data_IF_989194140957
#
_entry.id   IF_989194140957
#
_cell.length_a   1.000
_cell.length_b   1.000
_cell.length_c   1.000
_cell.angle_alpha   90.00
_cell.angle_beta   90.00
_cell.angle_gamma   90.00
#
_symmetry.space_group_name_H-M   'P 1'
#
loop_
_entity.id
_entity.type
_entity.pdbx_description
1 polymer ?
#
# COMPACT_ATOMS: atom_id res chain seq x y z
N UNK A 1 -17.88 -6.18 26.27
CA UNK A 1 -18.33 -5.55 25.18
C UNK A 1 -19.46 -6.87 24.66
N UNK A 2 -20.56 -6.22 23.64
CA UNK A 2 -21.48 -7.06 23.60
C UNK A 2 -20.82 -7.53 21.67
N UNK A 3 -21.29 -9.12 21.81
CA UNK A 3 -21.00 -9.60 20.66
C UNK A 3 -21.68 -8.51 19.09
N UNK A 4 -22.05 -7.71 19.05
CA UNK A 4 -22.63 -7.22 17.95
C UNK A 4 -22.01 -6.24 17.70
N UNK A 5 -21.10 -5.66 18.78
CA UNK A 5 -19.89 -4.80 19.03
C UNK A 5 -18.81 -5.35 17.84
N UNK A 6 -18.09 -6.58 18.15
CA UNK A 6 -17.43 -7.10 17.55
C UNK A 6 -17.36 -7.70 15.83
N UNK A 7 -18.89 -7.48 15.35
CA UNK A 7 -19.16 -7.97 14.12
C UNK A 7 -19.31 -6.72 13.57
N UNK A 8 -19.61 -5.41 14.21
CA UNK A 8 -19.49 -4.47 13.11
C UNK A 8 -18.61 -3.74 13.08
N UNK A 9 -17.46 -4.12 14.42
CA UNK A 9 -16.01 -4.17 14.37
C UNK A 9 -15.28 -4.12 12.91
N UNK A 10 -15.92 -5.30 12.23
CA UNK A 10 -14.86 -5.82 11.34
C UNK A 10 -15.84 -6.27 10.27
N UNK A 11 -16.86 -6.21 10.34
CA UNK A 11 -18.00 -6.24 9.12
C UNK A 11 -17.56 -4.82 8.04
N UNK A 12 -17.74 -3.71 9.06
CA UNK A 12 -17.39 -2.43 8.31
C UNK A 12 -15.76 -1.84 7.32
N UNK A 13 -14.84 -2.49 7.99
CA UNK A 13 -14.00 -2.75 6.74
C UNK A 13 -13.72 -3.64 5.84
N UNK A 14 -14.62 -4.79 6.32
CA UNK A 14 -14.74 -5.72 4.87
C UNK A 14 -15.75 -5.08 3.66
N UNK A 15 -16.85 -4.62 4.07
CA UNK A 15 -17.56 -4.13 3.28
C UNK A 15 -16.66 -2.94 2.52
N UNK A 16 -16.12 -1.96 3.08
CA UNK A 16 -15.10 -1.16 2.80
C UNK A 16 -14.33 -1.58 1.19
N UNK A 17 -13.94 -2.93 1.77
CA UNK A 17 -12.58 -3.54 1.14
C UNK A 17 -13.39 -4.00 -0.33
N UNK A 18 -14.41 -4.28 -0.37
CA UNK A 18 -15.33 -5.18 -1.12
C UNK A 18 -15.87 -3.98 -2.12
N UNK A 19 -16.13 -3.20 -1.55
CA UNK A 19 -16.87 -2.11 -2.35
C UNK A 19 -15.91 -1.18 -3.12
N UNK A 20 -14.58 -0.58 -2.77
CA UNK A 20 -13.42 -0.31 -3.64
C UNK A 20 -13.10 -1.90 -4.62
N UNK A 21 -12.66 -3.21 -4.01
CA UNK A 21 -12.19 -4.18 -5.00
C UNK A 21 -13.17 -4.62 -5.98
N UNK A 22 -14.35 -4.33 -5.65
CA UNK A 22 -15.50 -4.68 -6.89
C UNK A 22 -16.22 -3.41 -7.34
N UNK A 23 -15.77 -1.98 -7.08
CA UNK A 23 -16.89 -0.87 -7.29
C UNK A 23 -16.63 -0.53 -8.85
N UNK A 24 -15.30 -0.91 -9.24
CA UNK A 24 -15.06 -0.08 -10.58
C UNK A 24 -15.58 -0.78 -11.65
N UNK A 25 -16.33 -2.03 -11.58
CA UNK A 25 -17.84 -2.79 -12.41
C UNK A 25 -18.92 -2.15 -12.52
N UNK A 26 -19.29 -1.11 -11.62
CA UNK A 26 -20.64 0.10 -11.12
C UNK A 26 -20.27 1.25 -11.20
N UNK A 27 -18.86 1.58 -11.96
CA UNK A 27 -18.62 2.93 -12.51
C UNK A 27 -19.49 3.10 -13.53
N UNK A 28 -20.15 4.32 -13.75
CA UNK A 28 -21.33 4.99 -14.77
C UNK A 28 -20.35 4.88 -15.70
N UNK A 29 -19.01 5.84 -16.27
CA UNK A 29 -18.22 5.89 -16.95
C UNK A 29 -17.03 5.85 -16.96
N UNK A 30 -16.31 5.37 -18.39
CA UNK A 30 -14.67 5.21 -18.53
C UNK A 30 -14.04 6.47 -17.61
N UNK A 31 -13.08 5.94 -15.96
CA UNK A 31 -12.45 7.00 -15.36
C UNK A 31 -11.65 7.74 -15.94
N UNK A 32 -11.15 7.43 -17.42
CA UNK A 32 -10.40 7.58 -18.06
C UNK A 32 -10.65 9.01 -19.41
N UNK A 33 -11.95 8.64 -19.63
CA UNK A 33 -12.31 9.12 -20.93
C UNK A 33 -12.33 10.81 -20.55
N UNK A 34 -12.04 11.53 -21.18
CA UNK A 34 -11.80 13.49 -21.19
C UNK A 34 -13.21 13.12 -21.97
N UNK A 35 -13.78 14.72 -21.65
CA UNK A 35 -15.33 15.02 -22.41
C UNK A 35 -15.12 16.90 -21.87
N UNK A 36 -13.87 17.54 -22.69
CA UNK A 36 -13.67 18.86 -22.13
C UNK A 36 -15.36 19.99 -22.14
N UNK A 37 -16.15 19.32 -22.48
CA UNK A 37 -18.17 19.94 -22.88
C UNK A 37 -18.63 19.94 -21.67
N UNK A 38 -17.98 18.57 -20.88
CA UNK A 38 -18.89 18.43 -19.22
C UNK A 38 -17.76 18.67 -17.84
N UNK A 39 -16.88 19.89 -18.57
CA UNK A 39 -16.09 19.86 -17.46
C UNK A 39 -16.49 20.75 -16.18
N UNK A 40 -15.82 20.39 -15.15
CA UNK A 40 -17.20 20.72 -14.14
C UNK A 40 -18.01 20.98 -13.77
N UNK A 41 -19.04 19.69 -14.32
CA UNK A 41 -20.17 19.28 -14.37
C UNK A 41 -20.73 19.39 -12.98
N UNK A 42 -21.45 19.80 -12.06
CA UNK A 42 -22.00 19.40 -10.58
C UNK A 42 -22.60 18.10 -10.29
N UNK A 43 -22.53 17.66 -9.51
CA UNK A 43 -23.74 16.39 -8.86
C UNK A 43 -25.20 16.26 -9.92
N UNK A 44 -24.64 15.60 -10.34
CA UNK A 44 -26.30 14.88 -11.13
C UNK A 44 -26.49 13.11 -11.08
N UNK A 45 -27.30 12.73 -11.40
CA UNK A 45 -28.36 11.29 -11.40
C UNK A 45 -26.93 11.08 -12.63
N UNK A 46 -26.77 11.64 -13.74
CA UNK A 46 -25.44 10.38 -14.62
C UNK A 46 -23.94 11.02 -14.13
N UNK A 47 -24.01 12.11 -13.46
CA UNK A 47 -22.48 12.20 -12.68
C UNK A 47 -22.63 12.59 -11.32
N UNK A 48 -22.48 11.04 -10.18
CA UNK A 48 -22.60 11.58 -8.99
C UNK A 48 -21.77 12.09 -7.96
N UNK A 49 -20.58 12.42 -8.33
CA UNK A 49 -19.93 13.35 -7.57
C UNK A 49 -19.44 14.50 -8.54
N UNK A 50 -20.44 14.96 -9.62
CA UNK A 50 -19.72 15.64 -10.95
C UNK A 50 -18.61 15.45 -11.70
N UNK A 51 -17.70 16.14 -12.30
CA UNK A 51 -16.61 15.96 -13.11
C UNK A 51 -15.65 16.81 -13.11
N UNK A 52 -14.38 16.53 -13.09
CA UNK A 52 -13.17 17.55 -13.35
C UNK A 52 -13.37 17.91 -13.81
N UNK A 53 -11.58 19.08 -14.37
CA UNK A 53 -11.10 20.03 -14.89
C UNK A 53 -11.04 19.40 -16.34
N UNK A 54 -11.33 17.84 -16.84
CA UNK A 54 -10.96 17.27 -18.13
C UNK A 54 -12.05 16.89 -18.42
N UNK A 55 -13.24 17.13 -17.69
CA UNK A 55 -14.71 16.98 -18.13
C UNK A 55 -14.79 15.08 -17.32
N UNK A 56 -13.75 14.57 -16.83
CA UNK A 56 -14.20 12.95 -16.02
C UNK A 56 -14.99 13.14 -15.35
N UNK A 57 -15.76 11.73 -15.13
CA UNK A 57 -16.40 11.46 -13.57
C UNK A 57 -16.03 10.85 -12.76
N UNK A 58 -15.93 11.99 -11.91
CA UNK A 58 -14.76 11.83 -10.10
C UNK A 58 -15.22 10.62 -10.07
N UNK A 59 -16.35 10.22 -9.51
CA UNK A 59 -16.80 9.08 -8.95
C UNK A 59 -16.21 7.69 -9.48
N UNK A 60 -16.07 7.75 -10.91
CA UNK A 60 -15.94 6.68 -11.43
C UNK A 60 -14.21 6.21 -11.37
N UNK A 61 -13.57 7.62 -11.13
CA UNK A 61 -11.86 8.36 -10.88
C UNK A 61 -12.06 7.19 -9.39
N UNK A 62 -13.08 7.67 -8.40
CA UNK A 62 -12.33 6.79 -7.34
C UNK A 62 -12.83 5.30 -6.83
N UNK A 63 -13.87 5.26 -7.65
CA UNK A 63 -13.79 3.98 -7.87
C UNK A 63 -12.41 2.59 -8.16
N UNK A 64 -12.20 3.39 -9.37
CA UNK A 64 -10.60 3.07 -10.11
C UNK A 64 -9.71 2.97 -9.22
N UNK A 65 -9.80 4.45 -8.86
CA UNK A 65 -8.34 4.68 -7.80
C UNK A 65 -8.39 3.90 -6.60
N UNK A 66 -9.25 3.79 -6.10
CA UNK A 66 -9.44 2.72 -5.09
C UNK A 66 -9.15 1.26 -5.43
N UNK A 67 -9.55 0.72 -6.11
CA UNK A 67 -8.86 -0.49 -7.15
C UNK A 67 -7.77 -0.90 -7.05
N UNK A 68 -7.11 0.26 -7.83
CA UNK A 68 -5.60 0.40 -7.89
C UNK A 68 -5.07 0.67 -6.77
N UNK A 69 -5.02 1.45 -5.64
CA UNK A 69 -4.85 1.48 -4.09
C UNK A 69 -4.59 0.12 -3.62
N UNK A 70 -5.88 -0.40 -3.74
CA UNK A 70 -6.03 -1.73 -2.59
C UNK A 70 -5.31 -2.74 -3.57
N UNK A 71 -5.18 -2.78 -4.65
CA UNK A 71 -4.23 -3.85 -5.67
C UNK A 71 -2.54 -3.57 -4.93
N UNK A 72 -2.37 -2.31 -5.10
CA UNK A 72 -0.72 -2.07 -4.62
C UNK A 72 -0.60 -2.32 -3.47
N UNK A 73 -1.70 -2.55 -2.73
CA UNK A 73 -1.32 -2.61 -0.95
C UNK A 73 -1.17 -3.95 -0.55
N UNK A 74 -2.04 -4.77 -1.31
CA UNK A 74 -2.08 -6.19 -1.33
C UNK A 74 -0.89 -6.62 -1.93
N UNK A 75 -0.62 -6.51 -2.87
CA UNK A 75 0.64 -7.21 -3.36
C UNK A 75 2.06 -7.16 -2.84
N UNK A 76 2.03 -5.56 -2.50
CA UNK A 76 3.42 -5.08 -2.07
C UNK A 76 3.13 -5.85 -0.12
N UNK A 77 1.71 -5.68 0.41
CA UNK A 77 2.28 -6.36 1.88
C UNK A 77 2.31 -7.80 1.77
N UNK A 78 1.81 -8.18 0.80
CA UNK A 78 2.46 -10.03 0.94
C UNK A 78 3.71 -10.05 0.15
N UNK A 79 4.18 -9.37 -0.38
CA UNK A 79 5.71 -9.67 -0.66
C UNK A 79 6.66 -8.70 0.37
N UNK A 80 5.78 -7.72 1.00
CA UNK A 80 6.71 -7.59 2.65
C UNK A 80 6.89 -8.31 3.55
N UNK A 81 5.39 -9.13 3.55
CA UNK A 81 5.48 -10.06 4.53
C UNK A 81 6.28 -11.09 4.13
N UNK A 82 6.38 -11.87 3.19
CA UNK A 82 7.02 -13.03 2.58
C UNK A 82 8.76 -12.92 2.94
N UNK A 83 9.22 -12.01 2.00
CA UNK A 83 10.08 -11.39 2.23
C UNK A 83 10.99 -11.44 3.80
N UNK A 84 10.37 -10.50 4.12
CA UNK A 84 10.53 -9.62 5.27
C UNK A 84 10.77 -10.80 6.49
N UNK A 85 9.77 -11.82 6.57
CA UNK A 85 10.00 -12.90 7.67
C UNK A 85 11.10 -13.92 7.15
N UNK A 86 11.20 -14.31 5.74
CA UNK A 86 12.30 -14.89 5.26
C UNK A 86 13.27 -14.68 5.68
N UNK A 87 14.08 -13.45 5.47
CA UNK A 87 15.35 -12.68 5.40
C UNK A 87 15.26 -11.98 6.75
N UNK A 88 14.15 -11.89 7.78
CA UNK A 88 14.40 -11.02 9.09
C UNK A 88 14.75 -12.79 9.89
N UNK A 89 13.95 -13.97 9.40
CA UNK A 89 14.50 -15.07 10.64
C UNK A 89 15.98 -15.28 9.78
N UNK A 90 16.51 -15.52 8.63
CA UNK A 90 18.46 -15.87 8.09
C UNK A 90 19.44 -14.91 8.99
N UNK A 91 18.75 -13.58 9.16
CA UNK A 91 19.80 -12.41 9.73
C UNK A 91 19.77 -13.05 11.10
N UNK A 92 18.86 -13.26 11.75
CA UNK A 92 18.68 -13.56 13.00
C UNK A 92 19.57 -14.87 13.77
N UNK A 93 19.50 -15.74 12.70
CA UNK A 93 20.53 -17.02 13.02
C UNK A 93 21.66 -16.70 12.42
N UNK A 94 22.02 -15.71 12.32
CA UNK A 94 23.13 -15.24 11.85
C UNK A 94 23.98 -14.97 13.33
N UNK A 95 25.50 -15.25 13.06
CA UNK A 95 26.48 -14.95 14.42
C UNK A 95 26.33 -13.13 14.94
N UNK A 96 26.64 -13.12 15.86
CA UNK A 96 26.92 -11.65 16.74
C UNK A 96 27.50 -10.83 15.95
N UNK A 97 28.64 -11.20 15.07
CA UNK A 97 29.28 -10.30 14.77
C UNK A 97 28.92 -9.65 13.66
N UNK A 98 28.46 -10.92 12.69
CA UNK A 98 27.82 -10.36 11.54
C UNK A 98 26.37 -9.10 11.42
N UNK A 99 25.43 -9.49 12.94
CA UNK A 99 24.30 -9.36 13.16
C UNK A 99 24.78 -7.61 13.52
N UNK A 100 25.98 -7.29 13.61
CA UNK A 100 26.10 -5.68 14.38
C UNK A 100 26.41 -4.64 13.01
N UNK A 101 26.96 -5.13 11.85
CA UNK A 101 26.91 -5.12 10.51
C UNK A 101 25.69 -4.74 9.93
N UNK A 102 25.04 -6.00 10.11
CA UNK A 102 23.47 -5.44 9.31
C UNK A 102 22.53 -4.94 10.02
N UNK A 103 22.74 -4.92 11.59
CA UNK A 103 21.96 -3.80 12.16
C UNK A 103 22.49 -1.85 12.04
N UNK A 104 23.65 -2.08 11.26
CA UNK A 104 24.11 -0.95 11.48
C UNK A 104 23.35 -0.32 9.93
N UNK A 105 23.72 -1.29 8.67
CA UNK A 105 22.89 -0.93 7.20
C UNK A 105 21.51 -0.98 7.74
N UNK A 106 21.27 -1.75 8.19
CA UNK A 106 19.32 -1.79 8.66
C UNK A 106 18.98 -0.58 9.04
N UNK A 107 20.08 0.26 10.17
CA UNK A 107 19.05 1.19 10.67
C UNK A 107 19.08 2.66 9.61
N UNK A 108 20.52 2.54 9.09
CA UNK A 108 20.92 4.07 8.07
C UNK A 108 20.03 3.80 6.79
N UNK A 109 19.59 2.89 6.56
CA UNK A 109 18.62 2.68 5.62
C UNK A 109 17.24 2.61 5.62
N UNK A 110 16.59 2.23 7.02
CA UNK A 110 15.23 2.17 8.01
C UNK A 110 14.91 4.10 8.16
N UNK A 111 15.93 4.54 8.23
CA UNK A 111 16.33 6.25 8.92
C UNK A 111 15.77 7.01 7.37
N UNK A 112 15.73 6.61 6.60
CA UNK A 112 15.07 7.50 5.16
C UNK A 112 13.63 7.17 5.44
N UNK A 113 12.85 8.10 5.21
CA UNK A 113 11.36 8.31 4.63
C UNK A 113 10.42 7.16 4.20
N UNK A 114 9.67 6.65 4.12
CA UNK A 114 9.55 5.67 2.78
C UNK A 114 9.03 6.70 1.16
N UNK A 115 8.56 8.14 2.12
CA UNK A 115 8.21 9.15 0.39
C UNK A 115 9.81 9.54 -0.01
N UNK A 116 10.80 9.41 0.25
CA UNK A 116 12.00 9.60 -0.39
C UNK A 116 12.16 8.41 -0.90
N UNK A 117 11.89 7.27 -1.09
CA UNK A 117 12.05 6.27 -1.53
C UNK A 117 11.04 6.37 -3.08
N UNK A 118 10.15 7.02 -2.66
CA UNK A 118 8.85 7.01 -3.94
C UNK A 118 9.02 8.03 -5.00
N UNK A 119 9.85 9.00 -4.11
CA UNK A 119 10.57 10.37 -4.63
C UNK A 119 11.93 9.77 -6.35
N UNK A 120 12.69 9.32 -5.04
CA UNK A 120 14.26 8.98 -6.03
C UNK A 120 13.76 7.62 -6.91
N UNK A 121 12.87 6.88 -6.89
CA UNK A 121 12.58 5.52 -7.58
C UNK A 121 11.01 6.55 -9.51
N UNK A 122 10.60 7.07 -8.89
CA UNK A 122 9.80 8.18 -9.88
C UNK A 122 10.63 9.00 -10.44
N UNK A 123 11.47 9.17 -10.11
CA UNK A 123 12.95 10.43 -10.70
C UNK A 123 13.16 9.47 -11.66
N UNK A 124 13.53 8.15 -11.23
CA UNK A 124 14.53 7.05 -12.23
C UNK A 124 13.69 6.67 -12.98
N UNK A 125 12.41 6.33 -12.74
CA UNK A 125 11.44 5.29 -13.66
C UNK A 125 10.43 5.82 -13.76
N UNK A 126 10.00 6.89 -13.71
CA UNK A 126 8.94 7.61 -14.22
C UNK A 126 7.84 7.11 -13.54
N UNK A 127 6.12 7.95 -13.20
CA UNK A 127 5.24 7.29 -12.67
C UNK A 127 4.61 6.53 -13.47
N UNK A 128 4.64 5.57 -12.40
CA UNK A 128 3.91 4.38 -12.89
C UNK A 128 3.51 3.30 -11.39
N UNK A 129 2.48 2.19 -12.03
CA UNK A 129 1.98 1.57 -11.06
C UNK A 129 3.01 0.56 -11.07
N UNK A 130 3.79 0.00 -11.32
CA UNK A 130 4.63 -1.00 -11.51
C UNK A 130 6.14 0.03 -10.06
N UNK A 131 6.53 0.85 -10.60
CA UNK A 131 7.19 1.94 -10.09
C UNK A 131 7.17 1.97 -8.69
N UNK A 132 5.72 2.80 -8.52
CA UNK A 132 5.04 2.80 -6.85
C UNK A 132 5.31 1.66 -6.13
N UNK A 133 4.70 0.72 -6.61
CA UNK A 133 5.00 -0.99 -6.24
C UNK A 133 6.06 -1.25 -5.73
N UNK A 134 7.45 -1.36 -6.34
CA UNK A 134 8.34 -0.85 -6.14
C UNK A 134 9.12 -0.47 -5.20
N UNK A 135 8.73 0.97 -4.78
CA UNK A 135 9.46 1.99 -3.83
C UNK A 135 8.83 1.80 -2.66
N UNK A 136 7.26 1.30 -2.45
CA UNK A 136 7.00 0.99 -1.13
C UNK A 136 7.27 -0.44 -0.92
N UNK A 137 7.41 -1.47 -1.78
CA UNK A 137 8.08 -2.68 -1.03
C UNK A 137 9.11 -2.41 -0.65
N UNK A 138 10.03 -1.72 -1.63
CA UNK A 138 11.60 -1.64 -1.06
C UNK A 138 11.75 -1.31 0.57
N UNK A 139 11.06 -0.25 0.76
CA UNK A 139 11.24 0.71 2.19
C UNK A 139 10.73 -0.52 3.21
N UNK A 140 9.55 -0.69 2.84
CA UNK A 140 8.56 -1.89 3.73
C UNK A 140 9.51 -2.91 4.22
N UNK A 141 10.13 -3.75 3.41
CA UNK A 141 10.55 -5.04 3.40
C UNK A 141 11.75 -4.66 4.01
N UNK A 142 12.90 -3.50 4.06
CA UNK A 142 13.86 -3.00 5.62
C UNK A 142 13.06 -3.29 6.74
N UNK A 143 12.20 -2.40 6.66
CA UNK A 143 11.28 -2.22 8.23
C UNK A 143 11.43 -3.75 8.64
N UNK A 144 10.57 -4.39 7.81
CA UNK A 144 9.58 -5.50 8.18
C UNK A 144 11.34 -6.60 8.57
N UNK A 145 12.13 -7.21 7.67
CA UNK A 145 13.52 -7.59 7.75
C UNK A 145 13.82 -7.21 10.07
N UNK A 146 14.00 -6.06 9.90
CA UNK A 146 14.24 -5.71 11.35
C UNK A 146 13.62 -5.72 12.14
N UNK A 147 12.77 -5.64 12.18
CA UNK A 147 11.17 -6.19 12.93
C UNK A 147 10.97 -7.94 13.52
N UNK A 148 11.17 -8.49 12.14
CA UNK A 148 11.10 -10.02 12.41
C UNK A 148 12.50 -10.33 13.15
N UNK A 149 13.83 -9.55 12.39
CA UNK A 149 15.11 -10.36 13.33
C UNK A 149 15.61 -10.07 14.66
N UNK A 150 14.90 -8.24 15.49
CA UNK A 150 14.30 -8.31 16.54
C UNK A 150 14.07 -9.10 17.50
N UNK A 151 12.26 -9.23 17.01
CA UNK A 151 11.27 -10.74 17.82
C UNK A 151 12.45 -12.28 17.82
N UNK A 152 12.77 -12.39 16.77
CA UNK A 152 13.47 -13.72 16.44
C UNK A 152 14.29 -13.70 17.46
N UNK A 153 15.23 -12.57 18.19
CA UNK A 153 16.41 -12.44 19.27
C UNK A 153 15.93 -12.44 20.33
N UNK A 154 14.90 -11.83 20.74
CA UNK A 154 14.26 -11.63 21.93
C UNK A 154 13.49 -12.91 22.63
N UNK A 155 13.27 -13.72 21.67
CA UNK A 155 12.59 -15.24 21.84
C UNK A 155 13.36 -16.43 22.11
N UNK A 156 15.06 -15.73 21.16
CA UNK A 156 16.04 -17.03 21.83
C UNK A 156 16.70 -16.53 22.79
N UNK A 157 16.55 -15.02 23.14
CA UNK A 157 17.44 -15.00 24.47
C UNK A 157 16.60 -15.30 25.63
N UNK A 158 15.28 -15.60 25.74
CA UNK A 158 14.20 -16.19 26.60
C UNK A 158 14.45 -17.67 26.74
N UNK A 159 15.08 -18.57 25.98
CA UNK A 159 14.88 -19.93 26.46
C UNK A 159 16.31 -20.72 26.56
#
# INVERSE_FOLDING_TARGET
>A
MSRTKHILSYAIPIVILLFFLFGSFFAPHDPTATNIRDKYLPSSAEYPFGTDDFGRCEFSRILEGGKTTLGIVLVGSAIVILLGILFGILLAKTGRRRNILAESILNAVTAIPPVAYLIIFIGIWGNSIPTMLVALTASLILRMIKLVKTLVEVEYDKA
#
